data_IF_285709927907
#
_entry.id   IF_285709927907
#
_cell.length_a   1.000
_cell.length_b   1.000
_cell.length_c   1.000
_cell.angle_alpha   90.00
_cell.angle_beta   90.00
_cell.angle_gamma   90.00
#
_symmetry.space_group_name_H-M   'P 1'
#
loop_
_entity.id
_entity.type
_entity.pdbx_description
1 polymer ?
#
# COMPACT_ATOMS: atom_id res chain seq x y z
N UNK A 1 -9.12 -43.73 21.06
CA UNK A 1 -7.73 -43.07 20.64
C UNK A 1 -8.72 -42.38 19.01
N UNK A 2 -8.56 -41.26 19.25
CA UNK A 2 -9.35 -40.39 18.37
C UNK A 2 -8.56 -41.29 17.09
N UNK A 3 -9.22 -41.07 15.79
CA UNK A 3 -8.57 -41.73 14.50
C UNK A 3 -7.58 -40.12 14.12
N UNK A 4 -6.55 -40.27 13.45
CA UNK A 4 -5.46 -39.43 12.79
C UNK A 4 -6.28 -38.96 11.92
N UNK A 5 -6.36 -37.28 11.66
CA UNK A 5 -6.78 -36.65 10.83
C UNK A 5 -6.69 -37.35 9.41
N UNK A 6 -7.19 -37.44 8.62
CA UNK A 6 -6.89 -37.70 7.18
C UNK A 6 -6.59 -36.27 6.34
N UNK A 7 -5.27 -36.33 5.61
CA UNK A 7 -4.51 -35.55 5.27
C UNK A 7 -4.91 -33.88 4.72
N UNK A 8 -6.78 -34.43 4.12
CA UNK A 8 -7.15 -32.99 3.72
C UNK A 8 -7.93 -32.59 4.92
N UNK A 9 -8.44 -32.52 5.69
CA UNK A 9 -9.12 -32.53 6.57
C UNK A 9 -9.16 -30.93 7.28
N UNK A 10 -7.62 -30.36 7.05
CA UNK A 10 -7.37 -29.23 7.54
C UNK A 10 -6.72 -28.13 6.20
N UNK A 11 -6.83 -28.67 4.82
CA UNK A 11 -6.57 -28.09 4.10
C UNK A 11 -7.47 -27.59 3.00
N UNK A 12 -8.21 -26.02 3.02
CA UNK A 12 -9.20 -25.91 1.63
C UNK A 12 -8.84 -24.97 0.97
N UNK A 13 -8.67 -25.61 -0.36
CA UNK A 13 -7.95 -24.92 -1.68
C UNK A 13 -8.89 -23.55 -1.80
N UNK A 14 -10.53 -23.76 -1.42
CA UNK A 14 -11.11 -22.48 -1.32
C UNK A 14 -10.31 -20.94 -0.63
N UNK A 15 -9.94 -21.42 -0.01
CA UNK A 15 -9.03 -20.40 1.31
C UNK A 15 -7.80 -20.03 0.63
N UNK A 16 -7.37 -20.31 -0.71
CA UNK A 16 -6.19 -19.30 -1.57
C UNK A 16 -6.25 -18.92 -1.95
N UNK A 17 -5.62 -17.74 -1.98
CA UNK A 17 -6.25 -16.42 -2.92
C UNK A 17 -4.85 -16.17 -4.02
N UNK A 18 -5.28 -15.47 -4.97
CA UNK A 18 -4.35 -14.68 -6.20
C UNK A 18 -4.78 -13.53 -5.90
N UNK A 19 -3.70 -13.08 -5.38
CA UNK A 19 -3.64 -11.21 -5.87
C UNK A 19 -2.58 -10.86 -7.17
N UNK A 20 -3.14 -9.85 -7.31
CA UNK A 20 -1.78 -9.41 -8.10
C UNK A 20 -2.53 -9.09 -9.63
N UNK A 21 -4.06 -8.77 -9.77
CA UNK A 21 -4.67 -8.99 -10.91
C UNK A 21 -4.65 -7.52 -11.44
N UNK A 22 -5.13 -7.13 -12.95
CA UNK A 22 -5.19 -5.66 -13.29
C UNK A 22 -6.03 -4.87 -12.77
N UNK A 23 -6.91 -4.90 -11.51
CA UNK A 23 -7.73 -4.66 -11.01
C UNK A 23 -7.10 -3.49 -9.65
N UNK A 24 -6.11 -4.52 -9.52
CA UNK A 24 -4.99 -4.10 -7.94
C UNK A 24 -5.20 -2.17 -8.07
N UNK A 25 -5.21 -1.52 -7.20
CA UNK A 25 -5.21 0.16 -7.27
C UNK A 25 -4.40 0.78 -5.94
N UNK A 26 -3.63 1.99 -5.85
CA UNK A 26 -3.69 2.81 -5.16
C UNK A 26 -3.93 3.96 -4.90
N UNK A 27 -4.61 4.34 -3.75
CA UNK A 27 -4.78 5.58 -3.95
C UNK A 27 -4.25 6.35 -2.77
N UNK A 28 -4.33 7.94 -3.38
CA UNK A 28 -3.75 8.42 -1.98
C UNK A 28 -4.56 9.96 -2.22
N UNK A 29 -4.86 10.49 -0.89
CA UNK A 29 -5.38 11.53 -0.59
C UNK A 29 -4.69 12.25 0.88
N UNK A 30 -5.46 13.47 0.92
CA UNK A 30 -5.06 14.13 2.27
C UNK A 30 -4.61 13.51 3.26
N UNK A 31 -4.02 13.70 4.95
CA UNK A 31 -4.11 13.20 6.06
C UNK A 31 -5.41 13.87 6.49
N UNK A 32 -6.03 12.85 6.76
CA UNK A 32 -7.46 13.14 7.46
C UNK A 32 -8.48 12.99 6.73
N UNK A 33 -8.18 12.44 5.53
CA UNK A 33 -9.49 12.40 4.24
C UNK A 33 -10.08 11.13 4.76
N UNK A 34 -11.64 10.93 3.91
CA UNK A 34 -12.67 10.77 4.99
C UNK A 34 -12.31 9.23 4.33
N UNK A 35 -12.40 7.97 4.79
CA UNK A 35 -12.33 6.71 4.48
C UNK A 35 -13.70 6.00 3.55
N UNK A 36 -13.59 5.49 2.94
CA UNK A 36 -14.50 4.40 2.60
C UNK A 36 -15.28 3.75 3.46
N UNK A 37 -16.30 3.23 3.51
CA UNK A 37 -16.76 2.44 4.40
C UNK A 37 -17.09 0.93 3.75
N UNK A 38 -16.92 0.68 2.33
CA UNK A 38 -16.87 -0.33 1.81
C UNK A 38 -16.01 -0.28 0.55
N UNK A 39 -16.51 -0.98 -0.33
CA UNK A 39 -15.20 -1.08 -1.82
C UNK A 39 -15.50 -0.22 -3.27
N UNK A 40 -16.65 1.19 -2.18
CA UNK A 40 -16.61 2.21 -3.16
C UNK A 40 -15.58 3.20 -3.38
N UNK A 41 -15.69 3.69 -4.77
CA UNK A 41 -14.40 4.36 -5.43
C UNK A 41 -14.39 5.86 -3.93
N UNK A 42 -13.22 5.87 -3.86
CA UNK A 42 -12.89 7.09 -2.98
C UNK A 42 -13.30 8.20 -3.47
N UNK A 43 -13.44 9.39 -2.56
CA UNK A 43 -14.31 10.51 -2.77
C UNK A 43 -13.16 11.69 -2.68
N UNK A 44 -11.87 11.22 -1.45
CA UNK A 44 -11.28 12.52 -1.52
C UNK A 44 -9.53 11.82 -1.62
N UNK A 45 -9.62 10.91 -2.23
CA UNK A 45 -8.62 10.02 -2.90
C UNK A 45 -8.00 9.98 -4.23
N UNK A 46 -7.21 10.69 -4.47
CA UNK A 46 -6.27 10.28 -6.46
C UNK A 46 -5.92 8.45 -6.37
N UNK A 47 -5.90 8.10 -7.56
CA UNK A 47 -5.89 7.11 -7.76
C UNK A 47 -4.42 7.57 -8.79
N UNK A 48 -3.39 6.43 -8.45
CA UNK A 48 -2.23 7.04 -8.51
C UNK A 48 -1.53 6.37 -10.13
N UNK A 49 -2.54 5.77 -11.10
CA UNK A 49 -2.90 5.34 -12.08
C UNK A 49 -1.95 4.00 -12.00
N UNK A 50 -1.67 3.62 -13.22
CA UNK A 50 -1.15 2.05 -13.63
C UNK A 50 0.10 1.38 -12.54
N UNK A 51 0.03 0.51 -12.26
CA UNK A 51 1.83 -0.03 -11.46
C UNK A 51 2.05 -1.17 -12.04
N UNK A 52 3.56 -0.99 -11.75
CA UNK A 52 4.69 -1.87 -12.56
C UNK A 52 4.22 -3.34 -12.47
N UNK A 53 4.82 -3.96 -12.88
CA UNK A 53 5.06 -5.38 -13.07
C UNK A 53 4.78 -6.31 -12.09
N UNK A 54 5.49 -6.08 -11.06
CA UNK A 54 6.17 -5.98 -10.06
C UNK A 54 4.98 -6.52 -8.56
N UNK A 55 4.27 -5.39 -9.14
CA UNK A 55 3.06 -5.45 -8.11
C UNK A 55 2.65 -4.43 -6.89
N UNK A 56 2.76 -5.44 -5.89
CA UNK A 56 2.11 -4.65 -4.76
C UNK A 56 3.33 -5.14 -3.73
N UNK A 57 4.12 -4.68 -2.96
CA UNK A 57 4.77 -5.74 -2.02
C UNK A 57 3.98 -5.24 -0.39
N UNK A 58 3.58 -6.10 0.26
CA UNK A 58 3.49 -5.21 2.22
C UNK A 58 4.57 -6.68 2.69
N UNK A 59 5.45 -5.46 3.45
CA UNK A 59 6.46 -6.20 4.67
C UNK A 59 6.32 -5.58 5.80
N UNK A 60 6.66 -6.52 7.13
CA UNK A 60 7.21 -6.16 7.96
C UNK A 60 8.09 -6.09 8.54
N UNK A 61 8.21 -5.23 9.48
CA UNK A 61 9.87 -5.32 9.75
C UNK A 61 9.74 -4.61 11.02
N UNK A 62 10.34 -6.05 12.10
CA UNK A 62 10.47 -5.68 13.65
C UNK A 62 12.08 -5.69 14.11
N UNK A 63 12.18 -4.92 14.47
CA UNK A 63 13.60 -4.71 15.06
C UNK A 63 13.38 -5.96 16.74
N UNK A 64 14.54 -6.88 16.97
CA UNK A 64 14.12 -7.20 18.28
C UNK A 64 15.39 -7.02 18.81
N UNK A 65 15.44 -6.94 20.45
CA UNK A 65 16.68 -6.90 20.80
C UNK A 65 16.34 -7.83 21.86
N UNK A 66 17.83 -9.09 21.74
CA UNK A 66 18.21 -9.61 22.42
C UNK A 66 18.57 -9.60 23.61
N UNK A 67 18.76 -10.09 24.65
CA UNK A 67 19.40 -10.26 26.42
C UNK A 67 19.83 -11.85 26.00
N UNK A 68 21.50 -11.45 25.80
CA UNK A 68 22.24 -12.64 26.16
C UNK A 68 23.05 -12.75 27.26
N UNK A 69 22.75 -13.98 27.92
CA UNK A 69 23.12 -14.28 29.37
C UNK A 69 25.06 -14.57 29.31
N UNK A 70 25.83 -14.30 30.03
CA UNK A 70 27.21 -14.46 30.39
C UNK A 70 27.81 -15.59 30.25
N UNK A 71 27.39 -16.64 31.00
CA UNK A 71 27.43 -18.05 30.79
C UNK A 71 27.09 -18.84 29.88
N UNK A 72 27.78 -19.01 28.43
CA UNK A 72 27.80 -19.27 27.25
C UNK A 72 26.75 -19.05 26.12
N UNK A 73 27.12 -17.69 26.30
CA UNK A 73 26.33 -16.98 24.56
C UNK A 73 24.56 -17.13 24.66
N UNK A 74 24.55 -17.67 25.44
CA UNK A 74 22.71 -18.18 25.37
C UNK A 74 21.80 -16.93 25.21
N UNK A 75 20.86 -16.66 24.04
CA UNK A 75 19.95 -15.71 24.53
C UNK A 75 19.14 -16.31 25.65
N UNK A 76 18.31 -15.41 26.52
CA UNK A 76 17.57 -15.71 27.74
C UNK A 76 16.29 -15.02 27.15
N UNK A 77 15.73 -14.12 26.81
CA UNK A 77 15.25 -12.86 26.13
C UNK A 77 15.41 -12.72 25.22
N UNK A 78 14.37 -12.73 24.46
CA UNK A 78 13.91 -11.52 22.87
C UNK A 78 12.55 -10.32 23.12
N UNK A 79 12.60 -9.27 23.21
CA UNK A 79 11.50 -8.22 22.88
C UNK A 79 11.42 -7.72 21.45
N UNK A 80 10.77 -7.52 21.37
CA UNK A 80 10.60 -6.50 20.27
C UNK A 80 10.60 -4.96 20.76
N UNK A 81 11.26 -3.96 19.73
CA UNK A 81 11.64 -3.02 20.20
C UNK A 81 10.63 -1.86 19.21
N UNK A 82 10.98 -2.62 17.93
CA UNK A 82 9.58 -1.26 16.94
C UNK A 82 9.49 -2.02 15.77
N UNK A 83 8.38 -2.05 15.35
CA UNK A 83 7.61 -2.68 14.63
C UNK A 83 7.18 -1.61 13.09
N UNK A 84 7.21 -2.21 12.51
CA UNK A 84 6.93 -0.86 11.39
C UNK A 84 6.74 -2.00 9.79
N UNK A 85 5.44 -1.36 9.64
CA UNK A 85 4.51 -1.87 7.80
C UNK A 85 4.99 -1.17 6.97
N UNK A 86 5.46 -1.40 5.56
CA UNK A 86 5.43 -0.48 4.45
C UNK A 86 4.83 -1.84 3.53
N UNK A 87 4.49 -0.78 2.39
CA UNK A 87 3.92 -1.06 1.19
C UNK A 87 4.64 -0.54 0.18
N UNK A 88 5.19 -1.39 -0.41
CA UNK A 88 6.36 -1.35 -1.90
C UNK A 88 5.64 -1.26 -2.82
N UNK A 89 5.29 -0.42 -3.85
CA UNK A 89 4.98 -0.37 -5.35
C UNK A 89 5.62 0.83 -6.58
N UNK A 90 5.45 0.05 -7.85
CA UNK A 90 5.77 0.84 -9.19
C UNK A 90 4.80 1.97 -9.59
N UNK A 91 4.67 3.18 -9.35
CA UNK A 91 3.78 3.47 -9.99
C UNK A 91 3.77 4.10 -11.56
N UNK A 92 3.27 3.61 -12.77
CA UNK A 92 4.08 3.63 -14.10
C UNK A 92 3.44 4.62 -14.70
N UNK A 93 2.35 5.61 -13.85
CA UNK A 93 1.61 6.99 -14.99
C UNK A 93 2.62 8.21 -14.19
N UNK A 94 2.53 9.00 -15.06
CA UNK A 94 3.29 10.36 -14.59
C UNK A 94 2.45 11.10 -14.53
N UNK A 95 1.66 11.33 -13.24
CA UNK A 95 0.38 11.85 -12.73
C UNK A 95 0.81 13.09 -11.66
N UNK A 96 0.20 14.16 -11.92
CA UNK A 96 0.86 15.48 -10.91
C UNK A 96 0.76 14.88 -9.45
N UNK A 97 -0.22 14.19 -8.94
CA UNK A 97 0.05 13.41 -7.80
C UNK A 97 1.13 12.87 -7.11
N UNK A 98 1.49 11.35 -8.53
CA UNK A 98 2.85 11.02 -8.39
C UNK A 98 4.08 11.86 -8.39
N UNK A 99 3.74 12.89 -8.89
CA UNK A 99 4.95 13.67 -8.87
C UNK A 99 5.31 14.56 -7.53
N UNK A 100 3.76 14.76 -7.05
CA UNK A 100 3.87 16.15 -6.07
C UNK A 100 4.65 14.79 -4.66
N UNK A 101 4.36 13.56 -4.84
CA UNK A 101 4.61 12.59 -3.78
C UNK A 101 6.38 12.51 -3.89
N UNK A 102 6.64 12.27 -5.05
CA UNK A 102 8.13 12.45 -5.48
C UNK A 102 9.12 13.75 -4.96
N UNK A 103 8.01 14.88 -5.41
CA UNK A 103 9.05 16.09 -5.86
C UNK A 103 8.06 17.32 -4.09
N UNK A 104 9.09 17.77 -4.04
CA UNK A 104 8.69 18.52 -3.51
C UNK A 104 7.90 20.11 -4.31
N UNK A 105 7.05 20.13 -4.78
CA UNK A 105 6.46 21.14 -5.63
C UNK A 105 5.71 22.01 -5.13
N UNK A 106 6.50 23.28 -5.08
CA UNK A 106 5.77 24.14 -4.46
C UNK A 106 4.59 25.47 -4.96
N UNK A 107 4.62 24.99 -6.50
CA UNK A 107 4.21 25.67 -7.78
C UNK A 107 3.49 25.43 -8.28
N UNK A 108 2.62 25.02 -9.02
CA UNK A 108 2.25 24.70 -10.46
C UNK A 108 1.06 25.85 -10.89
N UNK A 109 1.98 26.17 -12.53
CA UNK A 109 1.39 26.72 -13.48
C UNK A 109 0.96 26.26 -14.44
N UNK A 110 -0.49 26.57 -15.18
CA UNK A 110 -0.61 26.31 -16.48
C UNK A 110 -0.48 27.60 -17.75
N UNK A 111 0.35 27.38 -18.75
CA UNK A 111 1.23 28.33 -19.62
C UNK A 111 0.59 28.01 -20.65
N UNK A 112 0.50 29.31 -21.43
CA UNK A 112 0.24 28.84 -23.00
C UNK A 112 1.00 29.34 -23.54
N UNK A 113 1.48 29.19 -24.56
CA UNK A 113 3.15 29.29 -25.69
C UNK A 113 2.04 29.94 -26.62
N UNK A 114 2.61 31.20 -27.03
CA UNK A 114 1.96 31.92 -27.84
C UNK A 114 2.94 31.85 -29.50
N UNK A 115 3.52 30.63 -29.27
CA UNK A 115 4.61 30.61 -30.68
C UNK A 115 4.02 29.14 -30.87
N UNK A 116 3.22 28.47 -30.45
CA UNK A 116 2.63 26.61 -30.48
C UNK A 116 1.43 26.63 -29.89
N UNK A 117 0.43 26.39 -30.25
CA UNK A 117 -0.72 25.80 -30.17
C UNK A 117 -1.26 25.20 -28.70
N UNK A 118 0.04 25.08 -28.14
CA UNK A 118 0.07 23.89 -27.04
C UNK A 118 0.09 24.72 -25.53
N UNK A 119 -0.68 24.21 -24.66
CA UNK A 119 -0.90 24.43 -22.86
C UNK A 119 0.29 23.74 -22.51
N UNK A 120 1.33 24.14 -21.62
CA UNK A 120 2.15 23.54 -21.21
C UNK A 120 1.93 23.70 -19.70
N UNK A 121 2.66 22.79 -18.48
CA UNK A 121 2.53 23.12 -17.10
C UNK A 121 3.56 23.23 -16.40
N UNK A 122 4.27 24.40 -15.82
CA UNK A 122 5.21 24.25 -15.10
C UNK A 122 4.70 23.61 -13.54
N UNK A 123 6.04 23.02 -13.07
CA UNK A 123 6.31 22.50 -11.98
C UNK A 123 7.41 23.15 -10.98
N UNK A 124 7.23 23.70 -10.32
CA UNK A 124 8.29 24.36 -9.43
C UNK A 124 8.79 23.59 -8.19
N UNK A 125 9.63 22.99 -8.68
CA UNK A 125 10.38 21.91 -7.62
C UNK A 125 11.82 22.49 -6.27
N UNK A 126 10.60 22.57 -5.23
CA UNK A 126 12.00 23.44 -4.48
C UNK A 126 13.10 22.69 -3.96
N UNK A 127 14.44 22.66 -4.01
CA UNK A 127 15.54 21.92 -3.83
C UNK A 127 16.26 22.39 -2.39
N UNK A 128 15.33 22.61 -1.54
CA UNK A 128 15.12 22.44 -0.09
C UNK A 128 14.84 21.00 0.45
N UNK A 129 14.83 21.19 1.92
CA UNK A 129 15.04 19.54 2.86
C UNK A 129 13.27 19.46 2.09
N UNK A 130 12.93 18.08 2.00
CA UNK A 130 11.61 17.95 1.56
C UNK A 130 10.96 17.51 3.06
N UNK A 131 9.45 18.37 2.83
CA UNK A 131 8.73 18.09 4.08
C UNK A 131 8.14 17.01 3.57
N UNK A 132 8.09 15.86 4.25
CA UNK A 132 7.44 14.39 5.18
C UNK A 132 6.46 14.65 4.99
N UNK A 133 5.07 14.63 4.25
CA UNK A 133 3.99 14.76 4.45
C UNK A 133 2.93 13.57 4.34
N UNK A 134 2.74 13.58 5.90
CA UNK A 134 1.90 12.31 5.94
C UNK A 134 0.64 12.45 5.32
N UNK A 135 -0.01 11.55 4.56
CA UNK A 135 -1.00 11.49 3.71
C UNK A 135 -1.54 10.11 3.72
N UNK A 136 -3.32 9.74 3.47
CA UNK A 136 -4.28 8.56 3.46
C UNK A 136 -4.03 8.12 2.30
N UNK A 137 -4.07 6.42 2.45
CA UNK A 137 -3.74 5.54 1.49
C UNK A 137 -4.74 4.49 1.61
N UNK A 138 -5.19 4.06 0.17
CA UNK A 138 -6.12 3.33 0.30
C UNK A 138 -5.56 2.18 -0.84
N UNK A 139 -5.40 0.73 -0.26
CA UNK A 139 -4.89 0.10 -1.41
C UNK A 139 -5.46 -1.16 -1.31
N UNK A 140 -6.36 -1.15 -2.71
CA UNK A 140 -7.21 -2.48 -3.38
C UNK A 140 -6.26 -3.72 -4.20
N UNK A 141 -6.29 -4.82 -3.33
CA UNK A 141 -6.51 -5.96 -4.20
C UNK A 141 -7.55 -7.26 -4.82
N UNK A 142 -7.40 -7.39 -5.66
CA UNK A 142 -8.11 -8.38 -5.92
C UNK A 142 -8.06 -9.80 -7.10
N UNK A 143 -9.01 -10.46 -6.53
CA UNK A 143 -8.60 -12.13 -6.71
C UNK A 143 -9.94 -12.27 -7.63
N UNK A 144 -9.69 -12.43 -8.77
CA UNK A 144 -11.19 -12.02 -10.05
C UNK A 144 -11.28 -10.70 -10.28
N UNK A 145 -12.40 -10.52 -10.95
CA UNK A 145 -12.53 -9.63 -11.83
C UNK A 145 -13.92 -8.82 -10.33
N UNK A 146 -13.54 -7.28 -10.50
CA UNK A 146 -14.70 -7.00 -9.51
C UNK A 146 -16.22 -6.86 -10.67
N UNK A 147 -17.09 -7.09 -9.71
CA UNK A 147 -18.42 -7.35 -9.98
C UNK A 147 -19.15 -8.62 -10.44
N UNK A 148 -17.80 -9.73 -10.69
CA UNK A 148 -18.24 -11.10 -10.54
C UNK A 148 -18.17 -12.02 -9.42
N UNK A 149 -19.41 -13.05 -9.30
CA UNK A 149 -19.84 -13.84 -8.78
C UNK A 149 -18.39 -14.58 -8.01
N UNK A 150 -18.35 -14.62 -6.39
CA UNK A 150 -17.14 -15.41 -6.12
C UNK A 150 -15.32 -14.70 -5.94
N UNK A 151 -15.74 -13.17 -6.72
CA UNK A 151 -14.99 -12.25 -6.77
C UNK A 151 -14.33 -11.89 -5.10
N UNK A 152 -13.39 -12.10 -4.60
CA UNK A 152 -12.73 -11.81 -3.42
C UNK A 152 -11.74 -10.17 -3.42
N UNK A 153 -11.58 -9.54 -2.52
CA UNK A 153 -11.05 -8.20 -2.58
C UNK A 153 -10.47 -7.95 -1.11
N UNK A 154 -9.75 -7.36 -0.92
CA UNK A 154 -8.78 -6.90 -0.17
C UNK A 154 -8.58 -5.26 0.44
N UNK A 155 -9.24 -4.41 1.01
CA UNK A 155 -9.00 -3.08 1.19
C UNK A 155 -8.34 -2.61 2.19
N UNK A 156 -6.59 -2.08 2.14
CA UNK A 156 -6.04 -1.71 3.10
C UNK A 156 -6.50 -0.40 3.17
N UNK A 157 -7.18 0.53 4.28
CA UNK A 157 -7.34 1.79 4.74
C UNK A 157 -6.26 2.13 5.76
N UNK A 158 -5.43 3.15 5.15
CA UNK A 158 -4.21 3.56 5.86
C UNK A 158 -4.30 4.97 6.12
N UNK A 159 -4.94 5.31 7.60
CA UNK A 159 -5.40 6.94 7.68
C UNK A 159 -4.06 7.65 7.79
N UNK A 160 -2.66 7.72 8.15
CA UNK A 160 -1.17 7.91 7.94
C UNK A 160 -0.27 7.16 7.47
N UNK A 161 0.48 7.52 6.11
CA UNK A 161 1.48 6.62 5.78
C UNK A 161 2.30 8.10 5.13
N UNK A 162 3.46 7.66 4.96
CA UNK A 162 4.41 8.56 4.69
C UNK A 162 5.40 7.68 3.14
N UNK A 163 5.76 8.33 2.41
CA UNK A 163 6.68 8.03 1.12
C UNK A 163 7.94 8.39 1.77
N UNK A 164 8.42 7.44 2.42
CA UNK A 164 10.15 7.01 2.64
C UNK A 164 11.00 8.00 1.80
N UNK A 165 12.00 6.91 1.71
CA UNK A 165 13.19 7.33 0.49
C UNK A 165 12.68 7.80 -0.31
N UNK A 166 13.27 8.39 -1.45
CA UNK A 166 12.61 8.77 -2.78
C UNK A 166 13.91 7.83 -3.67
N UNK A 167 13.86 6.49 -4.54
CA UNK A 167 15.31 6.24 -5.31
C UNK A 167 15.04 6.57 -6.39
N UNK A 168 16.59 5.87 -6.89
CA UNK A 168 16.69 6.87 -8.38
C UNK A 168 15.53 6.72 -9.51
N UNK A 169 15.41 7.80 -9.95
CA UNK A 169 14.56 7.65 -11.17
C UNK A 169 15.33 7.39 -12.53
N UNK A 170 15.22 6.57 -13.19
CA UNK A 170 16.06 6.08 -14.83
C UNK A 170 14.90 6.14 -15.63
N UNK A 171 15.74 7.14 -16.87
CA UNK A 171 14.97 7.43 -17.88
C UNK A 171 15.88 6.94 -19.22
N UNK A 172 15.18 6.07 -19.74
CA UNK A 172 15.77 5.34 -20.82
C UNK A 172 15.01 5.19 -21.83
N UNK A 173 15.43 4.86 -22.70
CA UNK A 173 14.82 4.25 -24.38
C UNK A 173 13.91 2.84 -24.47
N UNK A 174 15.08 2.36 -23.33
CA UNK A 174 14.33 0.59 -23.32
C UNK A 174 12.95 0.02 -22.79
N UNK A 175 13.02 1.23 -21.34
CA UNK A 175 11.66 0.53 -20.50
C UNK A 175 10.60 2.03 -20.53
N UNK A 176 9.70 2.18 -19.74
CA UNK A 176 9.33 2.83 -19.64
C UNK A 176 9.75 3.60 -18.41
N UNK A 177 9.16 4.87 -18.02
CA UNK A 177 9.61 5.15 -16.35
C UNK A 177 8.53 4.58 -15.78
N UNK A 178 8.99 4.13 -14.30
CA UNK A 178 8.66 3.87 -13.59
C UNK A 178 9.21 4.75 -12.20
N UNK A 179 8.05 5.20 -11.09
CA UNK A 179 8.32 5.27 -9.79
C UNK A 179 8.01 4.61 -8.95
N UNK A 180 8.99 4.04 -8.37
CA UNK A 180 9.27 3.06 -7.06
C UNK A 180 8.21 4.29 -5.61
N UNK A 181 8.16 3.53 -5.15
CA UNK A 181 6.90 4.73 -3.58
C UNK A 181 7.21 3.31 -2.87
N UNK A 182 7.76 3.55 -1.49
CA UNK A 182 7.57 2.73 -0.04
C UNK A 182 7.02 3.53 0.79
N UNK A 183 5.25 3.63 0.91
CA UNK A 183 5.03 3.60 2.16
C UNK A 183 4.94 3.23 3.13
N UNK A 184 5.40 3.87 4.37
CA UNK A 184 5.68 3.62 6.05
C UNK A 184 4.27 4.05 6.49
N UNK A 185 3.69 2.68 7.32
CA UNK A 185 2.27 3.03 7.77
C UNK A 185 2.43 3.34 9.04
N UNK A 186 2.18 4.19 10.09
CA UNK A 186 2.20 5.23 10.82
C UNK A 186 0.88 5.00 11.80
N UNK A 187 0.81 4.22 13.25
CA UNK A 187 -0.41 3.45 13.69
C UNK A 187 -1.15 2.37 13.13
N UNK A 188 -2.63 2.57 13.60
CA UNK A 188 -3.54 1.83 13.11
C UNK A 188 -3.93 1.84 11.50
N UNK A 189 -4.07 0.89 11.21
CA UNK A 189 -4.69 0.45 9.41
C UNK A 189 -5.78 -0.51 9.64
N UNK A 190 -7.10 -0.37 8.50
CA UNK A 190 -7.84 -1.00 8.68
C UNK A 190 -7.57 -2.17 7.25
N UNK A 191 -8.43 -3.33 6.99
CA UNK A 191 -8.60 -4.48 6.30
C UNK A 191 -9.78 -4.46 6.14
N UNK A 192 -10.38 -4.04 5.19
CA UNK A 192 -11.86 -4.25 4.48
C UNK A 192 -11.25 -5.13 3.64
N UNK A 193 -12.39 -6.86 3.76
CA UNK A 193 -12.85 -7.55 2.88
C UNK A 193 -14.38 -8.51 2.64
N UNK A 194 -14.61 -9.13 1.68
CA UNK A 194 -15.56 -9.92 1.24
C UNK A 194 -15.08 -11.64 1.76
N UNK A 195 -13.82 -11.66 1.90
CA UNK A 195 -13.64 -12.96 2.42
C UNK A 195 -14.14 -13.80 3.05
N UNK A 196 -14.84 -14.85 2.87
CA UNK A 196 -15.53 -15.46 4.02
C UNK A 196 -14.69 -16.10 4.72
N UNK A 197 -13.28 -16.20 4.30
CA UNK A 197 -12.41 -17.15 5.00
C UNK A 197 -12.03 -16.60 6.47
N UNK A 198 -12.66 -14.95 6.15
CA UNK A 198 -11.97 -13.85 7.66
C UNK A 198 -13.32 -13.67 8.48
N UNK A 199 -14.37 -14.29 7.78
CA UNK A 199 -16.09 -14.41 8.78
C UNK A 199 -14.50 -14.56 10.39
N UNK A 200 -16.17 -13.65 11.48
CA UNK A 200 -15.67 -14.04 12.50
C UNK A 200 -16.62 -15.33 12.67
N UNK A 201 -15.79 -16.21 14.10
CA UNK A 201 -16.84 -17.61 14.26
C UNK A 201 -18.17 -17.10 14.99
N UNK A 202 -19.45 -18.11 14.59
CA UNK A 202 -20.48 -18.15 14.86
C UNK A 202 -20.59 -18.21 16.45
N UNK A 203 -20.15 -17.01 17.40
CA UNK A 203 -19.81 -17.17 18.59
C UNK A 203 -19.06 -15.99 19.47
N UNK A 204 -18.84 -15.31 18.23
CA UNK A 204 -17.62 -14.47 18.97
C UNK A 204 -18.49 -12.58 18.85
N UNK A 205 -19.69 -12.40 18.55
CA UNK A 205 -20.44 -11.50 18.28
C UNK A 205 -21.64 -11.27 19.46
N UNK A 206 -20.99 -11.54 20.52
CA UNK A 206 -21.70 -10.93 22.06
C UNK A 206 -20.19 -10.19 22.74
N UNK A 207 -20.17 -8.77 22.32
CA UNK A 207 -18.98 -8.51 23.67
C UNK A 207 -19.10 -7.15 23.14
N UNK A 208 -20.26 -5.91 23.25
CA UNK A 208 -19.53 -4.69 23.82
C UNK A 208 -21.49 -4.03 24.16
#
# INVERSE_FOLDING_TARGET
MSPLPTSNSFINEDNARWFGGTMDSVWCGPHGAVMPAGIEVPTEHENIGWLGSDGITKSHNDEVAEWTGHQGGRTIRKKVTSSEDTFQFLAAETKLVVMGLLNNISEHVTKSDSTDTGEYHSLKVTGTKRSNDKRSWIIDLWDGEPGQEGTIWYRYLIPSGEVGERPDETFSTENGTEYEMTVTIYGDYFILTNDPAMAPEAGDAEGE
#
